data_IF_891753825306
#
_entry.id   IF_891753825306
#
_cell.length_a   1.000
_cell.length_b   1.000
_cell.length_c   1.000
_cell.angle_alpha   90.00
_cell.angle_beta   90.00
_cell.angle_gamma   90.00
#
_symmetry.space_group_name_H-M   'P 1'
#
loop_
_entity.id
_entity.type
_entity.pdbx_description
1 polymer ?
#
# COMPACT_ATOMS: atom_id res chain seq x y z
N UNK A 1 53.30 26.56 -31.62
CA UNK A 1 51.87 26.50 -30.76
C UNK A 1 51.34 25.36 -30.58
N UNK A 2 51.65 24.69 -29.70
CA UNK A 2 49.95 23.50 -29.52
C UNK A 2 49.54 23.58 -28.11
N UNK A 3 48.62 24.45 -28.07
CA UNK A 3 48.04 23.68 -26.67
C UNK A 3 47.64 22.57 -26.26
N UNK A 4 47.47 21.64 -25.41
CA UNK A 4 47.11 20.60 -24.92
C UNK A 4 45.50 20.83 -24.70
N UNK A 5 44.40 20.06 -25.81
CA UNK A 5 43.34 19.99 -25.40
C UNK A 5 43.00 19.47 -23.82
N UNK A 6 42.74 19.14 -22.57
CA UNK A 6 42.40 19.14 -21.67
C UNK A 6 41.30 18.63 -22.10
N UNK A 7 40.84 17.15 -21.31
CA UNK A 7 39.39 16.66 -21.05
C UNK A 7 38.25 17.88 -20.71
N UNK A 8 37.78 18.04 -21.67
CA UNK A 8 37.02 19.28 -21.47
C UNK A 8 35.92 18.97 -19.71
N UNK A 9 35.60 19.73 -18.46
CA UNK A 9 34.94 19.94 -17.26
C UNK A 9 33.49 19.58 -17.65
N UNK A 10 33.35 17.96 -17.67
CA UNK A 10 31.44 18.02 -17.32
C UNK A 10 31.61 18.21 -16.33
N UNK A 11 30.06 19.07 -16.06
CA UNK A 11 29.71 19.54 -15.06
C UNK A 11 28.91 18.03 -14.55
N UNK A 12 28.59 18.14 -13.20
CA UNK A 12 27.72 16.78 -12.81
C UNK A 12 26.32 16.83 -13.46
N UNK A 13 26.16 15.62 -13.75
CA UNK A 13 24.78 15.87 -14.41
C UNK A 13 23.62 16.54 -13.26
N UNK A 14 22.78 17.34 -13.87
CA UNK A 14 21.91 17.76 -13.30
C UNK A 14 20.71 17.21 -12.70
N UNK A 15 20.87 16.95 -11.68
CA UNK A 15 20.11 16.03 -10.72
C UNK A 15 18.53 16.51 -10.95
N UNK A 16 17.20 15.52 -11.67
CA UNK A 16 15.66 16.35 -11.72
C UNK A 16 15.19 15.17 -11.68
N UNK A 17 14.07 14.85 -10.30
CA UNK A 17 13.25 14.12 -10.30
C UNK A 17 11.78 14.56 -10.86
N UNK A 18 11.05 14.03 -11.69
CA UNK A 18 9.47 14.41 -11.78
C UNK A 18 8.70 15.31 -10.75
N UNK A 19 8.85 14.69 -9.43
CA UNK A 19 8.56 15.27 -8.32
C UNK A 19 8.97 16.63 -8.03
N UNK A 20 10.15 17.25 -8.27
CA UNK A 20 10.86 18.69 -8.47
C UNK A 20 10.72 19.26 -7.30
N UNK A 21 10.41 20.34 -6.45
CA UNK A 21 10.01 20.36 -5.31
C UNK A 21 9.22 19.45 -4.36
N UNK A 22 8.60 18.71 -4.71
CA UNK A 22 8.33 17.60 -3.89
C UNK A 22 8.70 16.47 -4.05
N UNK A 23 9.83 16.10 -4.88
CA UNK A 23 10.93 14.88 -4.68
C UNK A 23 10.99 14.81 -2.76
N UNK A 24 10.99 13.61 -2.26
CA UNK A 24 11.40 13.34 -0.91
C UNK A 24 12.27 12.77 -0.90
N UNK A 25 13.58 12.28 -1.88
CA UNK A 25 14.81 11.83 -1.99
C UNK A 25 15.32 12.83 -1.60
N UNK A 26 15.72 13.20 0.15
CA UNK A 26 16.68 14.01 0.99
C UNK A 26 18.03 13.44 0.36
N UNK A 27 18.45 14.51 0.17
CA UNK A 27 20.18 14.19 -0.75
C UNK A 27 20.32 13.36 -1.79
N UNK A 28 19.49 12.60 -1.83
CA UNK A 28 19.63 11.38 -2.98
C UNK A 28 19.37 12.27 -4.07
N UNK A 29 20.57 12.57 -4.83
CA UNK A 29 20.88 12.67 -6.13
C UNK A 29 20.47 11.95 -6.93
N UNK A 30 19.78 12.23 -8.06
CA UNK A 30 18.86 11.01 -9.32
C UNK A 30 20.19 10.99 -10.23
N UNK A 31 20.92 9.71 -10.18
CA UNK A 31 21.76 9.55 -11.05
C UNK A 31 21.12 8.98 -12.63
N UNK A 32 19.39 9.06 -12.54
CA UNK A 32 18.42 8.00 -13.52
C UNK A 32 17.91 7.08 -13.55
N UNK A 33 16.85 6.56 -13.18
CA UNK A 33 16.20 5.90 -13.63
C UNK A 33 14.62 6.52 -14.23
N UNK A 34 14.51 6.80 -15.24
CA UNK A 34 14.67 8.15 -16.19
C UNK A 34 13.33 9.07 -16.25
N UNK A 35 12.93 9.20 -14.37
CA UNK A 35 13.12 10.59 -13.89
C UNK A 35 11.88 10.68 -12.67
N UNK A 36 11.60 9.47 -12.06
CA UNK A 36 11.31 9.80 -10.93
C UNK A 36 11.69 8.93 -9.60
N UNK A 37 12.22 9.36 -8.52
CA UNK A 37 13.91 8.73 -8.06
C UNK A 37 12.73 7.40 -6.85
N UNK A 38 13.64 6.71 -6.43
CA UNK A 38 13.11 5.39 -5.98
C UNK A 38 11.88 5.68 -4.74
N UNK A 39 12.94 7.12 -3.83
CA UNK A 39 12.11 7.18 -2.70
C UNK A 39 10.64 7.95 -3.22
N UNK A 40 10.07 8.75 -4.22
CA UNK A 40 9.20 8.85 -4.61
C UNK A 40 8.33 8.11 -5.20
N UNK A 41 9.08 6.94 -6.13
CA UNK A 41 7.96 6.10 -5.98
C UNK A 41 7.54 4.89 -4.85
N UNK A 42 8.52 4.88 -3.87
CA UNK A 42 7.77 4.34 -2.83
C UNK A 42 6.60 5.06 -1.80
N UNK A 43 7.38 6.49 -2.03
CA UNK A 43 6.24 7.50 -1.38
C UNK A 43 5.14 8.33 -1.87
N UNK A 44 5.31 8.49 -3.26
CA UNK A 44 4.22 9.62 -3.53
C UNK A 44 3.05 8.49 -4.25
N UNK A 45 1.72 9.30 -4.39
CA UNK A 45 0.93 8.45 -4.99
C UNK A 45 1.22 8.03 -6.69
N UNK A 46 0.54 6.64 -7.02
CA UNK A 46 1.16 6.28 -8.17
C UNK A 46 0.21 7.46 -9.35
N UNK A 47 -0.69 7.46 -9.11
CA UNK A 47 -1.89 8.49 -9.52
C UNK A 47 -1.41 10.33 -9.46
N UNK A 48 -0.79 10.55 -8.39
CA UNK A 48 -0.32 12.03 -8.47
C UNK A 48 1.23 12.31 -9.15
N UNK A 49 2.24 10.54 -9.20
CA UNK A 49 3.02 10.52 -9.71
C UNK A 49 2.71 10.48 -11.45
N UNK A 50 1.98 9.54 -11.55
CA UNK A 50 1.51 9.63 -13.48
C UNK A 50 1.29 10.69 -13.81
N UNK A 51 0.81 12.20 -12.91
CA UNK A 51 0.24 13.58 -13.19
C UNK A 51 1.71 14.55 -13.76
N UNK A 52 2.86 14.31 -12.89
CA UNK A 52 4.10 14.61 -12.82
C UNK A 52 5.07 14.24 -13.93
N UNK A 53 4.76 12.93 -14.10
CA UNK A 53 5.49 12.34 -15.23
C UNK A 53 4.85 12.06 -16.64
N UNK A 54 3.75 13.27 -16.66
CA UNK A 54 3.03 13.63 -17.73
C UNK A 54 4.00 14.05 -18.92
N UNK A 55 3.96 13.05 -20.42
CA UNK A 55 5.08 12.84 -21.34
C UNK A 55 5.86 12.75 -21.32
N UNK A 56 6.71 11.88 -20.40
CA UNK A 56 7.69 10.76 -19.91
C UNK A 56 7.45 9.61 -19.95
N UNK A 57 7.08 8.90 -20.86
CA UNK A 57 6.75 7.60 -21.05
C UNK A 57 7.93 6.30 -20.22
N UNK A 58 9.17 6.44 -19.94
CA UNK A 58 10.06 6.52 -19.42
C UNK A 58 9.45 6.23 -17.98
N UNK A 59 9.45 7.30 -17.22
CA UNK A 59 9.22 7.61 -16.03
C UNK A 59 7.23 6.83 -15.78
N UNK A 60 6.50 7.03 -16.85
CA UNK A 60 5.45 6.11 -16.44
C UNK A 60 5.53 4.68 -16.66
N UNK A 61 6.20 4.30 -17.67
CA UNK A 61 6.96 2.58 -17.82
C UNK A 61 7.39 2.25 -15.87
N UNK A 62 8.10 3.41 -15.50
CA UNK A 62 8.61 2.85 -13.90
C UNK A 62 7.80 2.40 -12.60
N UNK A 63 6.68 3.77 -12.83
CA UNK A 63 5.47 3.65 -11.94
C UNK A 63 4.49 2.54 -12.17
N UNK A 64 4.25 2.03 -13.61
CA UNK A 64 3.50 1.38 -13.61
C UNK A 64 4.09 -0.29 -13.07
N UNK A 65 5.67 -0.21 -13.22
CA UNK A 65 6.27 -1.60 -13.20
C UNK A 65 6.18 -1.29 -11.21
N UNK A 66 6.28 -0.31 -10.70
CA UNK A 66 6.42 -0.03 -9.41
C UNK A 66 4.90 -0.83 -8.39
N UNK A 67 3.86 -0.45 -9.39
CA UNK A 67 2.52 -0.60 -9.00
C UNK A 67 2.47 -2.05 -9.06
N UNK A 68 3.05 -2.76 -10.45
CA UNK A 68 2.55 -3.99 -10.57
C UNK A 68 3.10 -5.18 -9.69
N UNK A 69 4.75 -4.48 -9.38
CA UNK A 69 5.48 -5.07 -8.05
C UNK A 69 4.78 -5.19 -7.43
N UNK A 70 4.31 -4.29 -6.58
CA UNK A 70 3.51 -4.11 -4.91
C UNK A 70 2.17 -5.05 -4.88
N UNK A 71 1.35 -4.86 -6.67
CA UNK A 71 0.11 -5.98 -6.28
C UNK A 71 0.69 -7.46 -6.68
N UNK A 72 1.58 -7.58 -7.35
CA UNK A 72 2.08 -9.65 -6.96
C UNK A 72 2.26 -9.58 -5.44
N UNK A 73 3.43 -8.88 -4.76
CA UNK A 73 3.79 -8.80 -3.62
C UNK A 73 2.33 -9.20 -2.85
N UNK A 74 1.08 -8.14 -2.52
CA UNK A 74 -0.03 -8.36 -2.04
C UNK A 74 -0.66 -9.68 -2.66
N UNK A 75 -0.66 -9.93 -3.45
CA UNK A 75 -1.31 -11.35 -4.02
C UNK A 75 -0.31 -12.54 -3.55
N UNK A 76 0.65 -12.60 -3.22
CA UNK A 76 1.49 -13.54 -2.76
C UNK A 76 1.27 -13.81 -1.07
N UNK A 77 1.28 -12.74 -0.25
CA UNK A 77 1.09 -12.30 0.94
C UNK A 77 -0.11 -12.94 1.44
N UNK A 78 -1.51 -12.35 0.16
CA UNK A 78 -2.77 -12.72 0.57
C UNK A 78 -3.32 -14.68 0.41
N UNK A 79 -2.23 -15.20 -0.43
CA UNK A 79 -2.09 -16.00 -0.76
C UNK A 79 -1.82 -17.24 0.62
N UNK A 80 -0.81 -16.37 1.30
CA UNK A 80 -0.29 -17.38 2.51
C UNK A 80 -0.87 -16.73 4.05
N UNK A 81 -2.63 -16.31 3.72
CA UNK A 81 -3.14 -16.25 4.68
C UNK A 81 -3.02 -14.72 6.06
N UNK A 82 -2.13 -13.89 5.29
CA UNK A 82 -1.50 -12.73 5.86
C UNK A 82 -1.83 -11.69 4.89
N UNK A 83 -2.28 -10.62 5.40
CA UNK A 83 -2.44 -9.36 4.24
C UNK A 83 -1.18 -8.12 4.64
N UNK A 84 -1.25 -7.10 4.01
CA UNK A 84 -0.39 -5.60 3.90
C UNK A 84 -1.25 -5.26 4.93
N UNK A 85 -0.31 -4.76 5.52
CA UNK A 85 -0.37 -3.17 6.54
C UNK A 85 -1.62 -2.32 5.75
N UNK A 86 -2.82 -2.06 6.39
CA UNK A 86 -3.54 -0.77 5.83
C UNK A 86 -3.47 0.44 5.18
N UNK A 87 -2.29 0.51 5.54
CA UNK A 87 -1.12 1.84 5.21
C UNK A 87 -0.47 1.32 3.80
N UNK A 88 -0.09 0.14 3.87
CA UNK A 88 0.77 -0.26 2.38
C UNK A 88 -0.22 -1.16 1.62
N UNK A 89 -1.28 -1.32 1.82
CA UNK A 89 -2.16 -2.49 0.91
C UNK A 89 -3.10 -1.46 -0.19
N UNK A 90 -2.68 -1.77 -1.02
CA UNK A 90 -3.44 -1.26 -2.46
C UNK A 90 -4.92 -0.88 -2.62
N UNK A 91 -5.43 -2.13 -1.99
CA UNK A 91 -7.37 -1.63 -1.31
C UNK A 91 -7.09 -0.45 -1.22
N UNK A 92 -6.40 0.28 -0.08
CA UNK A 92 -6.79 1.01 0.65
C UNK A 92 -6.24 2.87 0.50
N UNK A 93 -6.02 2.65 -1.30
CA UNK A 93 -5.05 4.11 -1.26
C UNK A 93 -5.65 4.98 -2.07
N UNK A 94 -7.26 5.25 -2.30
CA UNK A 94 -8.12 6.25 -2.44
C UNK A 94 -8.73 6.57 -1.09
N UNK A 95 -8.28 5.38 0.27
CA UNK A 95 -9.27 6.35 1.15
C UNK A 95 -9.06 7.27 1.83
N UNK A 96 -9.83 8.10 2.23
CA UNK A 96 -9.97 9.46 2.74
C UNK A 96 -8.94 10.23 3.61
N UNK A 97 -8.87 9.46 4.84
CA UNK A 97 -8.09 9.42 5.74
C UNK A 97 -6.39 8.69 5.01
N UNK A 98 -6.10 8.83 3.88
CA UNK A 98 -4.95 8.48 3.29
C UNK A 98 -4.31 9.69 2.73
N UNK A 99 -5.83 10.55 2.43
CA UNK A 99 -5.49 12.31 1.62
C UNK A 99 -4.78 13.20 2.91
N UNK A 100 -5.75 13.10 3.67
CA UNK A 100 -4.70 14.35 4.65
C UNK A 100 -3.96 13.78 5.84
N UNK A 101 -3.17 12.84 5.18
CA UNK A 101 -1.85 12.42 5.75
C UNK A 101 -0.34 12.49 4.45
N UNK A 102 0.10 13.56 4.31
CA UNK A 102 0.80 13.45 3.53
C UNK A 102 2.29 12.99 3.98
N UNK A 103 1.97 12.84 4.85
CA UNK A 103 3.51 12.47 6.00
C UNK A 103 4.15 10.63 6.06
N UNK A 104 2.76 10.09 5.96
CA UNK A 104 3.11 8.52 6.31
C UNK A 104 3.66 7.87 5.59
N UNK A 105 4.02 8.30 3.92
CA UNK A 105 4.81 7.75 3.11
C UNK A 105 6.20 7.84 3.66
N UNK A 106 6.58 8.86 4.12
CA UNK A 106 7.78 8.10 5.15
C UNK A 106 8.50 7.41 6.37
N UNK A 107 7.75 6.97 6.79
CA UNK A 107 8.02 5.68 7.61
C UNK A 107 7.29 4.24 7.40
N UNK A 108 6.86 4.34 6.32
CA UNK A 108 6.94 2.61 6.40
C UNK A 108 7.73 2.13 5.15
N UNK A 109 9.00 2.38 5.21
CA UNK A 109 10.01 1.88 5.04
C UNK A 109 9.95 0.12 5.62
N UNK A 110 9.48 -0.12 6.47
CA UNK A 110 9.64 -1.40 7.04
C UNK A 110 8.21 -1.83 8.28
N UNK A 111 6.70 -1.59 7.70
CA UNK A 111 5.51 -2.26 8.19
C UNK A 111 5.75 -3.69 7.66
N UNK A 112 4.89 -4.37 8.79
CA UNK A 112 5.16 -6.09 8.84
C UNK A 112 3.76 -6.27 8.17
N UNK A 113 3.37 -7.38 7.95
CA UNK A 113 2.21 -8.24 7.34
C UNK A 113 1.21 -8.21 8.67
N UNK A 114 0.04 -8.16 8.47
CA UNK A 114 -0.61 -8.31 9.74
C UNK A 114 -2.05 -9.40 9.40
N UNK A 115 -2.50 -9.79 9.96
CA UNK A 115 -4.01 -10.72 10.04
C UNK A 115 -4.83 -10.39 9.71
N UNK A 116 -5.61 -9.54 9.72
CA UNK A 116 -6.56 -9.26 8.79
C UNK A 116 -6.36 -7.78 8.25
N UNK A 117 -7.55 -7.81 7.22
CA UNK A 117 -7.25 -6.94 5.95
C UNK A 117 -7.73 -6.26 6.53
N UNK A 118 -7.69 -4.65 6.48
CA UNK A 118 -7.51 -3.75 6.76
C UNK A 118 -7.01 -3.16 7.99
N UNK A 119 -6.05 -4.10 8.77
CA UNK A 119 -5.39 -4.05 9.92
C UNK A 119 -3.97 -2.71 9.73
N UNK A 120 -4.04 -1.61 10.39
CA UNK A 120 -2.47 -1.07 10.62
C UNK A 120 -1.39 -2.05 11.49
N UNK A 121 -0.44 -2.45 11.04
CA UNK A 121 0.42 -3.07 11.97
C UNK A 121 0.95 -2.34 13.36
N UNK A 122 1.33 -3.08 14.13
CA UNK A 122 1.22 -1.96 15.29
C UNK A 122 2.80 -1.14 15.35
N UNK A 123 3.82 -0.65 14.48
CA UNK A 123 4.36 -0.25 14.40
C UNK A 123 3.84 1.14 13.37
N UNK A 124 2.84 1.10 13.13
CA UNK A 124 1.94 1.88 11.53
C UNK A 124 0.86 2.29 12.74
N UNK A 125 0.56 1.83 13.78
CA UNK A 125 -0.40 1.90 14.75
C UNK A 125 0.15 2.78 15.89
N UNK A 126 1.33 2.47 16.65
CA UNK A 126 1.65 3.01 17.47
C UNK A 126 2.46 4.63 16.90
N UNK A 127 3.03 4.83 15.44
CA UNK A 127 3.72 6.02 15.87
C UNK A 127 2.30 6.97 15.24
N UNK A 128 1.84 6.75 14.57
CA UNK A 128 1.06 7.54 14.19
C UNK A 128 -0.39 8.27 14.57
N UNK A 129 -1.05 7.25 15.26
CA UNK A 129 -2.04 7.42 15.77
C UNK A 129 -2.70 8.04 17.42
N UNK A 130 -0.96 8.45 17.78
CA UNK A 130 -1.24 9.19 19.27
C UNK A 130 -1.38 10.35 18.64
N UNK A 131 -1.41 11.16 17.20
CA UNK A 131 -0.86 12.27 17.27
C UNK A 131 -1.83 13.15 16.14
N UNK A 132 -2.76 12.35 15.17
CA UNK A 132 -3.35 12.67 14.00
C UNK A 132 -5.05 12.20 13.45
N UNK A 133 -5.34 13.12 13.18
CA UNK A 133 -7.18 13.27 12.60
C UNK A 133 -7.29 11.85 12.07
N UNK A 134 -6.52 10.79 11.68
CA UNK A 134 -6.71 9.36 11.24
C UNK A 134 -7.86 8.28 12.02
N UNK A 135 -7.49 8.54 13.20
CA UNK A 135 -7.57 7.75 14.35
C UNK A 135 -9.17 7.50 14.43
N UNK A 136 -9.85 8.05 13.79
CA UNK A 136 -11.34 8.25 14.03
C UNK A 136 -12.17 6.92 12.25
N UNK A 137 -10.92 6.36 11.46
CA UNK A 137 -11.36 5.38 10.35
C UNK A 137 -10.85 4.42 11.16
N UNK A 138 -10.45 3.80 12.55
CA UNK A 138 -9.98 2.79 12.74
C UNK A 138 -10.53 2.53 14.15
N UNK A 139 -10.62 1.22 14.38
CA UNK A 139 -11.29 0.94 16.02
C UNK A 139 -9.94 0.66 17.05
N UNK A 140 -10.02 0.77 18.03
CA UNK A 140 -8.89 1.03 18.97
C UNK A 140 -7.70 -0.25 18.77
N UNK A 141 -7.84 -1.03 18.32
CA UNK A 141 -7.06 -2.27 17.47
C UNK A 141 -6.51 -2.10 16.34
N UNK A 142 -6.67 -1.21 15.56
CA UNK A 142 -5.69 -0.66 14.31
C UNK A 142 -6.87 -1.42 13.21
N UNK A 143 -7.88 -2.25 13.32
CA UNK A 143 -8.61 -2.39 12.18
C UNK A 143 -9.41 -1.48 11.43
N UNK A 144 -9.63 -0.92 10.38
CA UNK A 144 -10.63 0.31 9.41
C UNK A 144 -11.74 -0.26 9.87
N UNK A 145 -12.62 1.08 10.00
CA UNK A 145 -14.14 0.20 10.69
C UNK A 145 -14.98 -0.16 9.46
N UNK A 146 -14.46 0.24 8.14
CA UNK A 146 -14.64 -0.37 7.22
C UNK A 146 -15.11 -2.05 6.54
N UNK A 147 -14.00 -2.27 7.25
CA UNK A 147 -13.23 -3.73 7.54
C UNK A 147 -14.31 -4.65 8.62
N UNK A 148 -14.30 -3.68 9.96
CA UNK A 148 -15.27 -4.21 11.00
C UNK A 148 -16.27 -4.45 10.72
N UNK A 149 -16.84 -3.12 10.15
CA UNK A 149 -18.67 -3.34 9.92
C UNK A 149 -18.74 -4.83 8.69
N UNK A 150 -18.16 -4.62 7.83
CA UNK A 150 -18.17 -5.88 6.90
C UNK A 150 -17.77 -7.34 7.95
N UNK A 151 -16.98 -7.45 8.49
CA UNK A 151 -17.00 -8.34 9.35
C UNK A 151 -18.18 -8.96 10.14
N UNK A 152 -18.64 -8.12 10.88
CA UNK A 152 -20.11 -8.27 11.14
C UNK A 152 -21.06 -8.78 10.20
N UNK A 153 -21.30 -8.28 9.77
CA UNK A 153 -22.13 -8.75 8.54
C UNK A 153 -21.82 -9.67 7.92
N UNK A 154 -20.82 -10.71 7.33
CA UNK A 154 -20.59 -11.67 7.25
C UNK A 154 -20.66 -12.56 8.15
N UNK A 155 -20.67 -12.29 9.61
CA UNK A 155 -20.99 -13.28 10.98
C UNK A 155 -22.17 -13.31 11.56
N UNK A 156 -22.88 -12.25 10.75
CA UNK A 156 -24.40 -12.34 10.69
C UNK A 156 -24.80 -13.14 9.73
N UNK A 157 -24.65 -12.70 8.41
CA UNK A 157 -24.97 -13.94 7.48
C UNK A 157 -24.28 -15.41 7.62
N UNK A 158 -23.58 -16.04 8.32
CA UNK A 158 -23.35 -17.12 8.95
C UNK A 158 -24.19 -17.77 9.78
N UNK A 159 -24.98 -17.32 10.72
CA UNK A 159 -25.59 -17.14 11.49
C UNK A 159 -27.16 -17.48 10.73
N UNK A 160 -27.84 -17.02 10.09
CA UNK A 160 -28.80 -16.87 9.40
C UNK A 160 -28.81 -18.10 8.40
N UNK A 161 -28.40 -19.00 8.14
CA UNK A 161 -28.26 -20.14 7.29
C UNK A 161 -28.24 -21.98 7.92
N UNK A 162 -28.97 -21.83 9.27
CA UNK A 162 -29.18 -23.00 9.88
C UNK A 162 -30.30 -23.29 10.84
N UNK A 163 -31.62 -23.04 10.85
CA UNK A 163 -32.83 -24.12 11.04
C UNK A 163 -33.50 -24.36 10.48
N UNK A 164 -33.11 -25.22 9.33
CA UNK A 164 -34.25 -26.89 9.04
C UNK A 164 -34.35 -28.25 10.27
N UNK A 165 -34.74 -27.93 11.31
CA UNK A 165 -35.46 -29.19 11.78
C UNK A 165 -36.21 -29.35 10.74
N UNK A 166 -36.31 -31.00 10.69
CA UNK A 166 -37.27 -31.49 9.96
C UNK A 166 -36.67 -33.04 10.47
N UNK A 167 -37.78 -33.53 11.19
CA UNK A 167 -37.57 -35.30 11.48
C UNK A 167 -37.98 -35.86 10.17
N UNK A 168 -36.93 -37.05 10.55
CA UNK A 168 -37.93 -38.48 9.86
C UNK A 168 -37.72 -39.55 10.79
N UNK A 169 -39.05 -39.92 11.67
CA UNK A 169 -38.71 -41.56 12.04
C UNK A 169 -38.85 -42.71 11.10
N UNK A 170 -38.46 -43.43 11.81
CA UNK A 170 -38.86 -45.13 11.52
C UNK A 170 -37.77 -45.57 10.18
N UNK A 171 -37.21 -46.73 10.97
CA UNK A 171 -37.12 -48.04 10.50
C UNK A 171 -36.95 -49.49 11.02
N UNK A 172 -38.01 -49.76 11.57
CA UNK A 172 -38.05 -51.02 12.52
C UNK A 172 -36.39 -51.79 11.67
N UNK A 173 -35.52 -52.54 12.35
CA UNK A 173 -35.08 -53.67 12.37
C UNK A 173 -35.81 -54.53 13.30
N UNK A 174 -36.25 -55.60 12.94
CA UNK A 174 -36.39 -57.35 13.53
C UNK A 174 -35.46 -57.84 12.80
N UNK A 175 -34.74 -58.68 13.80
CA UNK A 175 -34.49 -60.46 13.22
C UNK A 175 -33.03 -60.42 13.51
N UNK A 176 -32.59 -61.04 14.74
CA UNK A 176 -32.13 -62.20 15.43
C UNK A 176 -32.12 -62.92 16.82
#
# INVERSE_FOLDING_TARGET
MESPSGPAFKPPPTVECVSRNQCVGMGKKVYTPNKVCTECLKRHDPAQLRIWANGNEEALNFIEQEVNNKRVMKENVESHGRFLCAFEDLDYHDCRWRLEDLNLRGTRLNCSFVRNKGMACEKCWSRHLLHIRIVQYFTPAGLCYEEADKAVLRSNDATEGGDDNDDVEGYNIILS
#
